data_IF_436584234697
#
_entry.id   IF_436584234697
#
_cell.length_a   1.000
_cell.length_b   1.000
_cell.length_c   1.000
_cell.angle_alpha   90.00
_cell.angle_beta   90.00
_cell.angle_gamma   90.00
#
_symmetry.space_group_name_H-M   'P 1'
#
loop_
_entity.id
_entity.type
_entity.pdbx_description
1 polymer ?
#
# COMPACT_ATOMS: atom_id res chain seq x y z
N UNK A 1 -12.07 16.82 -13.77
CA UNK A 1 -12.41 17.53 -12.22
C UNK A 1 -11.34 17.17 -11.19
N UNK A 2 -10.09 18.15 -10.16
CA UNK A 2 -9.10 17.42 -9.97
C UNK A 2 -10.21 17.60 -8.18
N UNK A 3 -9.82 16.44 -7.61
CA UNK A 3 -10.06 16.61 -5.92
C UNK A 3 -9.32 16.19 -5.29
N UNK A 4 -9.07 17.09 -4.21
CA UNK A 4 -7.39 17.41 -3.45
C UNK A 4 -8.20 17.23 -2.25
N UNK A 5 -7.24 16.13 -1.17
CA UNK A 5 -7.84 16.27 -0.25
C UNK A 5 -6.57 16.55 0.91
N UNK A 6 -6.69 17.56 1.71
CA UNK A 6 -5.88 18.19 2.64
C UNK A 6 -5.65 17.47 3.66
N UNK A 7 -4.65 16.91 4.35
CA UNK A 7 -4.25 16.67 5.51
C UNK A 7 -3.99 17.42 6.58
N UNK A 8 -4.13 18.74 6.43
CA UNK A 8 -3.49 19.32 7.50
C UNK A 8 -4.39 19.94 7.79
N UNK A 9 -5.00 20.60 9.40
CA UNK A 9 -5.75 21.00 9.85
C UNK A 9 -5.49 22.19 10.53
N UNK A 10 -5.98 23.22 10.91
CA UNK A 10 -6.87 23.35 11.82
C UNK A 10 -8.54 23.58 11.61
N UNK A 11 -9.26 22.09 12.19
CA UNK A 11 -10.75 21.80 11.87
C UNK A 11 -11.52 22.49 13.42
N UNK A 12 -12.47 23.61 13.04
CA UNK A 12 -12.87 23.79 14.31
C UNK A 12 -13.93 22.49 14.59
N UNK A 13 -14.76 22.39 15.40
CA UNK A 13 -15.26 20.93 15.79
C UNK A 13 -16.78 21.21 15.66
N UNK A 14 -17.21 21.70 14.99
CA UNK A 14 -18.68 21.73 14.77
C UNK A 14 -19.32 21.86 13.25
N UNK A 15 -18.65 21.29 12.31
CA UNK A 15 -19.43 20.87 10.84
C UNK A 15 -18.62 19.77 10.31
N UNK A 16 -18.53 18.57 10.23
CA UNK A 16 -18.47 17.32 9.41
C UNK A 16 -19.72 16.80 9.10
N UNK A 17 -20.02 16.82 7.70
CA UNK A 17 -21.36 15.88 7.32
C UNK A 17 -21.07 14.54 6.87
N UNK A 18 -21.16 13.50 6.96
CA UNK A 18 -21.13 12.11 7.02
C UNK A 18 -22.60 11.69 5.91
N UNK A 19 -22.28 10.61 5.74
CA UNK A 19 -23.56 9.24 5.41
C UNK A 19 -22.98 8.03 5.65
N UNK A 20 -24.07 6.99 6.50
CA UNK A 20 -24.11 6.33 7.03
C UNK A 20 -25.35 5.20 7.36
N UNK A 21 -25.40 3.70 6.74
CA UNK A 21 -26.94 2.94 6.80
C UNK A 21 -26.44 2.34 7.29
N UNK A 22 -26.97 1.62 8.94
CA UNK A 22 -26.92 0.65 9.69
C UNK A 22 -27.49 -0.43 9.81
N UNK A 23 -26.71 -1.19 10.70
CA UNK A 23 -27.18 -1.98 12.46
C UNK A 23 -25.94 -2.37 13.06
N UNK A 24 -26.73 -2.59 14.65
CA UNK A 24 -25.86 -3.23 15.25
C UNK A 24 -26.09 -4.62 16.13
N UNK A 25 -25.19 -5.20 16.85
CA UNK A 25 -25.00 -6.14 17.81
C UNK A 25 -25.45 -5.83 19.18
N UNK A 26 -25.42 -6.72 20.07
CA UNK A 26 -26.02 -6.95 21.62
C UNK A 26 -25.27 -7.08 22.55
N UNK A 27 -25.37 -6.50 23.80
CA UNK A 27 -24.60 -6.13 24.35
C UNK A 27 -24.47 -6.45 25.77
N UNK A 28 -24.51 -7.95 26.12
CA UNK A 28 -24.11 -8.35 26.78
C UNK A 28 -23.78 -9.90 26.66
N UNK A 29 -22.66 -10.84 27.90
CA UNK A 29 -22.43 -12.19 27.48
C UNK A 29 -21.34 -12.48 27.51
N UNK A 30 -20.58 -14.22 28.25
CA UNK A 30 -19.38 -14.32 27.81
C UNK A 30 -19.79 -15.61 27.09
N UNK A 31 -18.65 -15.54 25.77
CA UNK A 31 -18.32 -17.35 25.53
C UNK A 31 -18.75 -18.17 24.22
N UNK A 32 -17.63 -18.12 23.49
CA UNK A 32 -17.77 -18.80 22.29
C UNK A 32 -16.36 -19.26 21.81
N UNK A 33 -15.64 -19.61 22.68
CA UNK A 33 -14.31 -19.59 22.59
C UNK A 33 -13.90 -20.84 21.74
N UNK A 34 -14.94 -21.52 21.71
CA UNK A 34 -14.94 -22.92 21.20
C UNK A 34 -14.82 -23.26 19.49
N UNK A 35 -15.87 -22.14 18.67
CA UNK A 35 -15.90 -21.98 17.67
C UNK A 35 -14.88 -21.33 16.66
N UNK A 36 -14.44 -20.36 17.53
CA UNK A 36 -13.12 -19.37 17.17
C UNK A 36 -12.25 -20.20 16.44
N UNK A 37 -12.12 -21.83 16.55
CA UNK A 37 -10.62 -22.24 16.66
C UNK A 37 -11.16 -23.31 15.67
N UNK A 38 -12.43 -23.57 14.81
CA UNK A 38 -12.59 -23.98 13.78
C UNK A 38 -13.11 -23.14 12.69
N UNK A 39 -13.72 -22.19 13.20
CA UNK A 39 -13.42 -20.52 11.87
C UNK A 39 -12.06 -19.73 11.69
N UNK A 40 -11.17 -20.10 12.69
CA UNK A 40 -10.10 -19.38 12.51
C UNK A 40 -9.26 -20.61 11.04
N UNK A 41 -9.40 -21.67 11.22
CA UNK A 41 -9.14 -22.35 9.92
C UNK A 41 -10.18 -22.36 8.60
N UNK A 42 -11.71 -21.61 8.83
CA UNK A 42 -12.11 -21.62 7.82
C UNK A 42 -12.24 -20.01 7.17
N UNK A 43 -11.62 -18.93 7.95
CA UNK A 43 -11.85 -17.68 7.70
C UNK A 43 -10.38 -16.62 7.15
N UNK A 44 -9.19 -17.85 7.10
CA UNK A 44 -7.91 -17.29 6.62
C UNK A 44 -7.81 -18.00 5.41
N UNK A 45 -8.98 -18.19 4.92
CA UNK A 45 -9.28 -19.23 3.30
C UNK A 45 -8.81 -18.54 2.17
N UNK A 46 -7.27 -18.10 2.05
CA UNK A 46 -6.48 -17.10 1.39
C UNK A 46 -7.09 -15.51 0.78
N UNK A 47 -8.28 -15.02 1.77
CA UNK A 47 -8.95 -13.80 1.06
C UNK A 47 -8.06 -12.83 1.93
N UNK A 48 -8.00 -11.36 0.95
CA UNK A 48 -7.30 -10.30 0.57
C UNK A 48 -8.38 -9.17 0.76
N UNK A 49 -8.08 -7.83 0.97
CA UNK A 49 -9.44 -6.77 1.22
C UNK A 49 -9.58 -6.32 0.22
N UNK A 50 -8.90 -6.71 -1.03
CA UNK A 50 -9.12 -6.13 -2.60
C UNK A 50 -10.79 -6.33 -3.18
N UNK A 51 -10.47 -4.98 -3.76
CA UNK A 51 -12.05 -5.17 -4.89
C UNK A 51 -11.37 -6.12 -5.91
N UNK A 52 -12.07 -7.05 -6.74
CA UNK A 52 -11.87 -7.60 -8.10
C UNK A 52 -11.19 -6.47 -9.05
N UNK A 53 -11.88 -4.76 -9.37
CA UNK A 53 -11.53 -4.12 -9.75
C UNK A 53 -9.88 -3.83 -9.91
N UNK A 54 -10.04 -3.68 -8.38
CA UNK A 54 -8.37 -3.20 -8.10
C UNK A 54 -7.44 -4.34 -8.24
N UNK A 55 -7.49 -5.81 -8.47
CA UNK A 55 -7.19 -6.94 -8.21
C UNK A 55 -6.88 -7.01 -10.50
N UNK A 56 -7.85 -6.91 -11.13
CA UNK A 56 -7.25 -7.19 -12.64
C UNK A 56 -7.23 -5.83 -13.44
N UNK A 57 -7.82 -4.63 -12.97
CA UNK A 57 -7.35 -3.18 -13.40
C UNK A 57 -6.32 -2.50 -13.34
N UNK A 58 -5.41 -1.75 -14.16
CA UNK A 58 -4.90 -0.70 -13.88
C UNK A 58 -5.27 0.28 -12.79
N UNK A 59 -5.29 0.22 -11.50
CA UNK A 59 -5.48 1.40 -10.41
C UNK A 59 -4.76 2.56 -10.24
N UNK A 60 -3.74 2.34 -10.16
CA UNK A 60 -2.56 3.30 -9.35
C UNK A 60 -1.09 2.91 -10.03
N UNK A 61 -0.81 3.77 -10.36
CA UNK A 61 0.65 4.23 -11.02
C UNK A 61 1.79 4.11 -9.52
N UNK A 62 2.81 3.21 -9.55
CA UNK A 62 3.84 2.72 -8.77
C UNK A 62 4.75 4.07 -8.89
N UNK A 63 5.84 4.88 -7.65
CA UNK A 63 6.83 5.24 -7.72
C UNK A 63 7.64 5.19 -6.86
N UNK A 64 9.31 4.50 -7.41
CA UNK A 64 10.30 3.95 -7.05
C UNK A 64 11.06 5.39 -6.29
N UNK A 65 11.62 5.15 -5.03
CA UNK A 65 12.02 6.27 -4.21
C UNK A 65 13.28 7.03 -5.16
N UNK A 66 14.01 6.23 -5.91
CA UNK A 66 15.39 6.20 -6.53
C UNK A 66 14.74 7.56 -7.55
N UNK A 67 13.48 6.73 -8.64
CA UNK A 67 13.23 7.51 -9.73
C UNK A 67 12.66 9.07 -8.86
N UNK A 68 12.06 8.99 -8.19
CA UNK A 68 11.54 10.38 -7.18
C UNK A 68 12.61 11.07 -6.81
N UNK A 69 13.86 10.39 -6.27
CA UNK A 69 14.73 11.44 -6.15
C UNK A 69 15.42 11.83 -7.15
N UNK A 70 15.86 10.69 -8.15
CA UNK A 70 16.67 11.24 -9.37
C UNK A 70 15.85 12.72 -10.11
N UNK A 71 14.83 12.64 -10.49
CA UNK A 71 13.80 13.57 -11.11
C UNK A 71 13.93 15.11 -9.94
N UNK A 72 14.49 15.25 -8.39
CA UNK A 72 14.28 15.90 -7.84
C UNK A 72 15.59 16.84 -8.24
N UNK A 73 16.84 15.96 -8.18
CA UNK A 73 18.28 16.05 -8.69
C UNK A 73 18.43 16.79 -10.04
N UNK A 74 17.73 15.90 -10.96
CA UNK A 74 17.79 16.45 -12.20
C UNK A 74 17.02 17.59 -12.47
N UNK A 75 15.95 17.95 -11.47
CA UNK A 75 15.20 19.66 -11.53
C UNK A 75 15.89 20.87 -10.92
N UNK A 76 16.26 20.16 -9.80
CA UNK A 76 17.61 20.73 -9.13
C UNK A 76 18.92 21.62 -9.90
N UNK A 77 19.15 20.57 -10.72
CA UNK A 77 20.60 20.78 -11.48
C UNK A 77 20.14 21.15 -12.61
N UNK A 78 19.36 21.03 -13.34
CA UNK A 78 19.36 21.34 -15.03
C UNK A 78 18.96 22.94 -15.35
N UNK A 79 19.82 24.03 -16.13
CA UNK A 79 19.59 25.01 -16.09
C UNK A 79 18.45 25.65 -17.31
N UNK A 80 18.38 24.66 -18.19
CA UNK A 80 17.48 24.36 -18.86
C UNK A 80 15.99 25.02 -18.70
N UNK A 81 15.79 23.60 -17.62
CA UNK A 81 14.15 23.68 -16.82
C UNK A 81 14.09 24.49 -16.20
N UNK A 82 14.92 25.20 -15.63
CA UNK A 82 14.92 26.38 -14.82
C UNK A 82 14.08 27.12 -14.57
N UNK A 83 12.78 27.57 -14.52
CA UNK A 83 12.20 28.37 -15.04
C UNK A 83 11.40 29.27 -13.81
N UNK A 84 11.28 30.76 -14.61
CA UNK A 84 11.08 32.21 -13.19
C UNK A 84 9.43 31.71 -12.38
N UNK A 85 8.19 30.78 -13.13
CA UNK A 85 7.69 30.57 -12.74
C UNK A 85 7.44 29.36 -11.90
N UNK A 86 7.96 28.41 -12.11
CA UNK A 86 8.16 26.77 -11.43
C UNK A 86 7.23 26.30 -12.45
N UNK A 87 7.66 24.87 -12.37
CA UNK A 87 6.49 23.65 -13.17
C UNK A 87 6.79 22.20 -12.25
N UNK A 88 5.55 21.80 -12.03
CA UNK A 88 5.25 20.87 -11.72
C UNK A 88 5.13 19.34 -12.53
N UNK A 89 5.60 18.52 -11.81
CA UNK A 89 5.85 17.29 -12.66
C UNK A 89 5.13 16.00 -12.05
N UNK A 90 4.95 15.03 -12.58
CA UNK A 90 4.50 13.82 -12.13
C UNK A 90 5.51 13.36 -12.05
N UNK A 91 6.03 12.04 -11.20
CA UNK A 91 7.05 11.32 -10.22
C UNK A 91 6.47 9.32 -10.51
N UNK A 92 6.10 9.18 -11.75
CA UNK A 92 5.50 7.82 -11.49
C UNK A 92 6.66 6.85 -12.25
N UNK A 93 6.00 5.95 -12.19
CA UNK A 93 7.63 4.55 -12.43
C UNK A 93 7.59 4.66 -14.42
N UNK A 94 6.16 4.50 -14.73
CA UNK A 94 6.50 4.95 -16.25
C UNK A 94 5.48 3.74 -16.93
N UNK A 95 5.86 2.59 -16.76
CA UNK A 95 5.16 1.63 -17.28
C UNK A 95 4.27 1.17 -15.85
N UNK A 96 2.63 0.68 -16.59
CA UNK A 96 1.53 0.70 -16.08
C UNK A 96 1.52 -0.92 -15.54
N UNK A 97 0.92 -1.50 -14.19
CA UNK A 97 1.09 -2.36 -13.91
C UNK A 97 -0.47 -2.82 -13.07
N UNK A 98 -0.72 -4.46 -13.28
CA UNK A 98 -1.80 -4.57 -12.02
C UNK A 98 -1.28 -5.51 -11.28
N UNK A 99 -2.48 -5.45 -9.92
CA UNK A 99 -1.79 -6.69 -8.49
C UNK A 99 -1.74 -7.78 -8.95
N UNK A 100 -2.49 -8.40 -9.84
CA UNK A 100 -3.02 -9.57 -10.22
C UNK A 100 -1.20 -10.51 -11.03
N UNK A 101 -0.49 -9.56 -11.51
CA UNK A 101 1.03 -10.17 -11.99
C UNK A 101 1.66 -9.58 -10.65
N UNK A 102 1.89 -8.79 -10.06
CA UNK A 102 2.94 -8.52 -8.85
C UNK A 102 2.76 -9.58 -7.39
N UNK A 103 1.22 -9.93 -7.30
CA UNK A 103 1.17 -10.38 -6.13
C UNK A 103 1.06 -11.91 -6.27
N UNK A 104 1.10 -12.86 -7.17
CA UNK A 104 1.78 -14.49 -6.97
C UNK A 104 3.37 -13.87 -7.38
N UNK A 105 4.16 -13.28 -7.10
CA UNK A 105 5.86 -13.26 -7.65
C UNK A 105 5.80 -12.48 -6.11
N UNK A 106 4.92 -11.89 -5.31
CA UNK A 106 5.57 -11.70 -4.12
C UNK A 106 5.44 -12.77 -3.16
N UNK A 107 4.15 -13.70 -3.35
CA UNK A 107 4.16 -14.68 -2.70
C UNK A 107 4.90 -15.69 -3.21
N UNK A 108 5.70 -16.23 -3.82
CA UNK A 108 6.78 -17.23 -4.33
C UNK A 108 7.86 -16.07 -3.03
N UNK A 109 8.32 -14.96 -3.17
CA UNK A 109 9.36 -14.41 -2.88
C UNK A 109 9.16 -14.40 -1.07
N UNK A 110 8.45 -14.66 -0.57
CA UNK A 110 8.15 -14.99 1.08
C UNK A 110 7.46 -16.34 1.49
N UNK A 111 7.77 -17.23 -0.01
CA UNK A 111 7.69 -18.67 1.14
C UNK A 111 5.90 -18.72 1.05
N UNK A 112 4.87 -17.51 0.37
CA UNK A 112 3.84 -18.00 0.75
C UNK A 112 2.84 -18.56 -0.11
N UNK A 113 1.77 -18.92 -0.33
CA UNK A 113 0.61 -19.58 -1.18
C UNK A 113 -0.08 -18.20 -1.60
N UNK A 114 -0.46 -18.20 -3.02
CA UNK A 114 -1.18 -17.36 -3.25
C UNK A 114 -2.64 -17.78 -3.17
N UNK A 115 -3.94 -17.90 -2.82
CA UNK A 115 -5.27 -18.70 -3.06
C UNK A 115 -5.71 -18.28 -4.31
N UNK A 116 -6.63 -18.69 -5.22
CA UNK A 116 -7.84 -18.60 -6.18
C UNK A 116 -8.81 -17.56 -5.92
N UNK A 117 -9.23 -18.20 -4.46
CA UNK A 117 -10.25 -17.46 -4.19
C UNK A 117 -9.81 -16.21 -3.07
N UNK A 118 -9.44 -15.25 -3.43
CA UNK A 118 -8.56 -14.65 -2.19
C UNK A 118 -9.76 -13.15 -2.28
N UNK A 119 -10.91 -12.90 -2.93
CA UNK A 119 -11.49 -11.33 -2.59
C UNK A 119 -13.06 -12.00 -1.06
N UNK A 120 -12.44 -10.75 -0.14
CA UNK A 120 -13.44 -10.46 0.96
C UNK A 120 -13.85 -9.20 0.86
N UNK A 121 -14.72 -8.87 1.13
CA UNK A 121 -15.21 -7.61 1.33
C UNK A 121 -15.20 -7.08 2.86
N UNK A 122 -15.21 -8.34 3.63
CA UNK A 122 -15.28 -8.63 5.12
C UNK A 122 -14.07 -8.57 5.16
N UNK A 123 -12.85 -8.76 4.84
CA UNK A 123 -11.52 -8.57 5.15
C UNK A 123 -11.01 -7.26 4.85
N UNK A 124 -10.12 -7.17 5.97
CA UNK A 124 -9.36 -5.50 6.49
C UNK A 124 -7.91 -6.00 7.29
N UNK A 125 -6.91 -5.69 6.81
CA UNK A 125 -5.31 -5.77 6.96
C UNK A 125 -5.31 -5.22 8.36
N UNK A 126 -5.60 -3.57 8.63
CA UNK A 126 -5.97 -3.13 9.70
C UNK A 126 -6.70 -4.05 11.20
N UNK A 127 -7.58 -4.96 10.89
CA UNK A 127 -8.34 -5.80 12.15
C UNK A 127 -7.20 -7.60 11.83
N UNK A 128 -6.77 -8.20 10.99
CA UNK A 128 -6.32 -8.97 10.68
C UNK A 128 -5.07 -8.79 10.77
N UNK A 129 -4.21 -7.97 11.62
CA UNK A 129 -2.87 -7.89 12.07
C UNK A 129 -2.55 -7.16 13.20
N UNK A 130 -3.86 -6.33 14.05
CA UNK A 130 -4.12 -5.86 14.99
C UNK A 130 -3.39 -6.68 16.42
N UNK A 131 -3.68 -8.25 16.83
CA UNK A 131 -3.35 -9.16 17.39
C UNK A 131 -2.11 -10.04 17.19
N UNK A 132 -1.10 -9.51 16.13
CA UNK A 132 -0.11 -10.25 15.67
C UNK A 132 1.18 -9.42 16.04
N UNK A 133 1.50 -8.44 16.92
CA UNK A 133 2.74 -7.78 17.79
C UNK A 133 3.36 -8.58 18.47
N UNK A 134 2.82 -9.72 19.12
CA UNK A 134 3.65 -10.56 19.66
C UNK A 134 4.09 -11.65 18.50
N UNK A 135 3.71 -11.67 17.55
CA UNK A 135 4.33 -12.88 16.61
C UNK A 135 5.17 -12.06 16.15
N UNK A 136 5.28 -10.73 15.78
CA UNK A 136 6.23 -9.96 15.43
C UNK A 136 7.47 -10.10 16.14
N UNK A 137 7.46 -9.71 17.26
CA UNK A 137 8.15 -9.81 18.03
C UNK A 137 9.22 -10.77 18.01
N UNK A 138 8.12 -12.45 18.50
CA UNK A 138 9.18 -13.39 18.35
C UNK A 138 10.02 -13.48 16.73
N UNK A 139 9.31 -13.12 16.04
CA UNK A 139 9.98 -13.50 14.75
C UNK A 139 11.44 -12.46 14.67
N UNK A 140 11.02 -11.66 14.65
CA UNK A 140 12.14 -10.22 15.02
C UNK A 140 13.07 -10.67 16.02
N UNK A 141 12.81 -11.68 16.93
CA UNK A 141 13.80 -11.93 17.87
C UNK A 141 14.82 -13.31 17.34
N UNK A 142 14.07 -14.03 16.96
CA UNK A 142 14.20 -15.29 15.86
C UNK A 142 15.41 -15.32 14.92
N UNK A 143 14.77 -14.31 14.08
CA UNK A 143 15.35 -13.84 12.54
C UNK A 143 16.38 -12.97 13.12
N UNK A 144 17.29 -12.39 13.99
CA UNK A 144 17.78 -11.28 14.42
C UNK A 144 17.29 -10.02 13.96
N UNK A 145 16.06 -9.43 13.74
CA UNK A 145 15.74 -8.57 13.08
C UNK A 145 16.05 -7.03 14.23
N UNK A 146 16.15 -5.75 13.07
CA UNK A 146 16.25 -4.61 13.90
C UNK A 146 15.04 -5.10 15.04
N UNK A 147 14.77 -4.35 16.07
CA UNK A 147 13.65 -3.98 17.44
C UNK A 147 12.65 -2.93 16.73
N UNK A 148 11.90 -3.22 16.18
CA UNK A 148 10.54 -2.56 15.12
C UNK A 148 9.27 -2.85 16.11
N UNK A 149 8.23 -1.86 15.71
CA UNK A 149 6.98 -2.39 15.94
C UNK A 149 6.47 -2.55 14.83
N UNK A 150 5.57 -3.43 14.75
CA UNK A 150 4.80 -3.54 13.32
C UNK A 150 4.44 -2.36 12.55
N UNK A 151 3.88 -1.02 13.39
CA UNK A 151 3.00 -0.05 13.34
C UNK A 151 4.09 1.13 12.63
N UNK A 152 5.68 0.87 13.03
CA UNK A 152 6.77 1.52 12.48
C UNK A 152 6.98 1.30 10.57
N UNK A 153 6.49 -0.34 10.33
CA UNK A 153 7.01 -1.06 9.26
C UNK A 153 5.81 -0.53 8.24
N UNK A 154 4.31 -0.83 9.02
CA UNK A 154 3.36 -1.15 8.18
C UNK A 154 1.96 -0.01 8.39
N UNK A 155 1.43 0.84 7.41
CA UNK A 155 0.44 1.49 7.34
C UNK A 155 -0.37 0.75 7.12
N UNK A 156 -1.47 0.01 7.71
CA UNK A 156 -2.28 -1.21 7.44
C UNK A 156 -3.56 -0.43 7.00
N UNK A 157 -3.74 0.70 7.77
CA UNK A 157 -5.13 1.53 7.67
C UNK A 157 -4.88 2.27 5.53
N UNK A 158 -3.76 2.55 5.51
CA UNK A 158 -3.54 2.66 4.01
C UNK A 158 -3.73 1.89 3.07
N UNK A 159 -2.98 0.62 3.28
CA UNK A 159 -2.91 -0.63 2.33
C UNK A 159 -4.79 -0.83 2.52
N UNK A 160 -5.64 -0.71 3.34
CA UNK A 160 -7.02 -1.38 3.20
C UNK A 160 -7.68 -0.32 2.21
N UNK A 161 -7.15 1.33 2.16
CA UNK A 161 -7.44 1.98 1.50
C UNK A 161 -6.86 1.80 0.02
N UNK A 162 -6.03 1.02 0.08
CA UNK A 162 -5.15 1.84 -1.34
C UNK A 162 -6.21 0.33 -2.24
N UNK A 163 -6.27 -0.96 -1.63
CA UNK A 163 -6.71 -1.80 -2.03
C UNK A 163 -8.32 -2.22 -2.56
N UNK A 164 -9.04 -1.25 -1.83
CA UNK A 164 -10.17 -0.71 -1.85
C UNK A 164 -10.62 0.29 -3.04
N UNK A 165 -9.61 1.06 -2.96
CA UNK A 165 -10.46 2.32 -3.78
C UNK A 165 -10.95 2.25 -4.85
N UNK A 166 -12.14 2.68 -5.21
CA UNK A 166 -13.23 2.79 -6.39
C UNK A 166 -12.47 3.22 -7.66
N UNK A 167 -11.71 4.51 -6.98
CA UNK A 167 -11.34 5.57 -8.07
C UNK A 167 -9.78 5.23 -8.83
N UNK A 168 -9.32 5.05 -9.62
CA UNK A 168 -7.90 4.90 -10.45
C UNK A 168 -7.08 6.17 -10.06
N UNK A 169 -6.05 6.12 -9.38
CA UNK A 169 -5.06 6.68 -9.17
C UNK A 169 -3.95 6.94 -10.26
N UNK A 170 -4.56 7.37 -11.76
CA UNK A 170 -3.43 7.22 -12.52
C UNK A 170 -2.92 8.96 -13.05
N UNK A 171 -1.41 8.64 -13.35
CA UNK A 171 -0.74 10.09 -13.50
C UNK A 171 -0.32 10.04 -14.97
N UNK A 172 0.05 11.11 -15.36
CA UNK A 172 0.87 10.53 -17.58
C UNK A 172 2.40 11.72 -16.80
N UNK A 173 2.95 10.91 -17.80
CA UNK A 173 4.76 11.49 -17.72
C UNK A 173 4.72 12.13 -18.39
N UNK A 174 4.50 12.48 -19.75
CA UNK A 174 4.38 13.15 -20.97
C UNK A 174 5.07 14.21 -20.91
N UNK A 175 5.07 14.81 -19.97
CA UNK A 175 5.45 16.38 -19.59
C UNK A 175 6.84 16.01 -19.05
N UNK A 176 7.06 15.04 -18.14
CA UNK A 176 8.61 14.61 -17.28
C UNK A 176 9.08 14.15 -18.64
N UNK A 177 8.62 13.39 -19.59
CA UNK A 177 9.41 12.82 -20.70
C UNK A 177 9.89 13.68 -21.65
N UNK A 178 8.95 14.73 -22.06
CA UNK A 178 8.96 15.40 -23.45
C UNK A 178 9.41 16.91 -23.15
N UNK A 179 8.78 17.45 -21.87
CA UNK A 179 9.80 18.49 -21.26
C UNK A 179 10.97 18.80 -20.67
N UNK A 180 10.71 17.56 -19.74
CA UNK A 180 11.86 17.78 -18.89
C UNK A 180 12.98 16.57 -19.17
N UNK A 181 12.90 15.80 -20.21
CA UNK A 181 13.97 14.91 -20.83
C UNK A 181 14.28 14.19 -19.68
N UNK A 182 13.53 13.98 -18.65
CA UNK A 182 13.69 12.60 -17.81
C UNK A 182 13.30 10.91 -18.56
N UNK A 183 13.97 10.70 -18.77
CA UNK A 183 14.00 9.19 -19.38
C UNK A 183 14.39 8.42 -18.25
N UNK A 184 14.84 8.08 -17.29
CA UNK A 184 14.71 7.07 -15.91
C UNK A 184 13.07 6.54 -15.91
N UNK A 185 12.76 5.18 -15.57
CA UNK A 185 12.06 4.48 -15.80
C UNK A 185 11.99 3.32 -14.76
N UNK A 186 11.34 2.63 -14.13
CA UNK A 186 11.28 1.58 -13.15
C UNK A 186 10.21 0.95 -13.04
N UNK A 187 10.30 -0.69 -13.17
CA UNK A 187 9.36 -1.01 -13.63
C UNK A 187 8.71 -1.81 -12.09
N UNK A 188 7.35 -1.16 -11.38
CA UNK A 188 7.21 -0.89 -10.42
C UNK A 188 7.55 -3.01 -9.62
N UNK A 189 7.06 -3.69 -10.25
CA UNK A 189 7.70 -5.13 -9.48
C UNK A 189 8.75 -5.36 -9.41
N UNK A 190 9.99 -4.93 -10.16
CA UNK A 190 11.17 -4.74 -9.60
C UNK A 190 11.64 -3.80 -9.07
N UNK A 191 10.77 -2.49 -8.99
CA UNK A 191 10.99 -1.59 -7.79
C UNK A 191 10.32 -2.18 -6.02
N UNK A 192 9.52 -2.93 -6.60
CA UNK A 192 8.67 -3.39 -5.15
C UNK A 192 9.73 -4.98 -4.54
N UNK A 193 10.50 -5.62 -5.56
CA UNK A 193 11.70 -6.84 -5.25
C UNK A 193 12.62 -5.84 -4.83
N UNK A 194 13.18 -4.88 -4.93
CA UNK A 194 14.15 -4.49 -4.84
C UNK A 194 14.14 -4.09 -3.23
N UNK A 195 13.23 -3.08 -3.49
CA UNK A 195 12.86 -2.88 -1.86
C UNK A 195 12.70 -3.31 -0.43
N UNK A 196 12.15 -4.69 -1.36
CA UNK A 196 11.93 -5.95 -0.48
C UNK A 196 13.61 -6.54 0.34
N UNK A 197 14.88 -6.73 -0.53
CA UNK A 197 15.44 -7.40 -0.76
C UNK A 197 16.67 -5.98 0.01
N UNK A 198 16.44 -4.61 0.39
CA UNK A 198 17.01 -3.58 1.16
C UNK A 198 16.37 -3.62 2.27
N UNK A 199 14.88 -3.83 2.72
CA UNK A 199 14.81 -4.12 3.80
C UNK A 199 15.47 -5.70 4.37
N UNK A 200 15.31 -6.50 3.96
CA UNK A 200 16.34 -7.47 4.44
C UNK A 200 17.55 -7.05 4.42
N UNK A 201 18.22 -6.94 4.10
CA UNK A 201 19.66 -6.75 4.22
C UNK A 201 20.27 -5.68 5.37
N UNK A 202 18.96 -4.54 5.40
CA UNK A 202 18.68 -3.54 7.07
C UNK A 202 18.14 -4.39 7.89
N UNK A 203 17.75 -5.76 8.15
CA UNK A 203 17.19 -6.76 8.87
C UNK A 203 15.65 -5.78 9.08
N UNK A 204 15.35 -5.34 8.32
CA UNK A 204 13.93 -5.20 8.82
C UNK A 204 12.58 -6.15 8.93
N UNK A 205 13.34 -6.96 7.82
CA UNK A 205 12.29 -8.22 7.96
C UNK A 205 13.02 -9.73 7.51
N UNK A 206 12.69 -10.94 7.29
CA UNK A 206 13.48 -11.69 7.38
C UNK A 206 14.00 -12.06 5.68
#
# INVERSE_FOLDING_TARGET
>A
MKHYFSLRGPFDVKEVSIYVEKCSRASEGYNFYYVLEDLLKERLAGKVAWTRECWVEVCIDGSDARVVAEQHICAATNDEISSRDGQAFNAINGPSFTWKEIWPVLGKKFGAEVPKEMFSNDFWFATAINDKKKVWQEIAVKEGLLHTEMEDLANLGFLDILFRSPMKMLGTRGKADHRFGFTMRCQTLESILYWIDSMREEKLIP
#
